data_IF_108814910039
#
_entry.id   IF_108814910039
#
_cell.length_a   1.000
_cell.length_b   1.000
_cell.length_c   1.000
_cell.angle_alpha   90.00
_cell.angle_beta   90.00
_cell.angle_gamma   90.00
#
_symmetry.space_group_name_H-M   'P 1'
#
loop_
_entity.id
_entity.type
_entity.pdbx_description
1 polymer ?
#
# COMPACT_ATOMS: atom_id res chain seq x y z
N UNK A 1 -39.66 15.26 8.40
CA UNK A 1 -38.21 16.30 7.33
C UNK A 1 -37.37 15.08 7.54
N UNK A 2 -37.18 14.97 6.21
CA UNK A 2 -35.38 13.81 6.46
C UNK A 2 -34.04 15.17 6.05
N UNK A 3 -33.92 14.98 7.19
CA UNK A 3 -32.20 15.53 7.16
C UNK A 3 -31.33 14.58 7.00
N UNK A 4 -31.25 14.25 5.34
CA UNK A 4 -29.96 13.56 4.82
C UNK A 4 -28.93 14.15 5.07
N UNK A 5 -28.23 14.24 6.30
CA UNK A 5 -26.75 14.63 6.55
C UNK A 5 -25.86 14.22 5.84
N UNK A 6 -25.67 14.65 4.88
CA UNK A 6 -24.66 14.21 3.90
C UNK A 6 -23.34 13.95 4.18
N UNK A 7 -23.01 13.31 5.18
CA UNK A 7 -21.38 13.13 5.28
C UNK A 7 -20.87 12.99 4.38
N UNK A 8 -19.59 14.66 4.16
CA UNK A 8 -18.94 14.20 3.42
C UNK A 8 -17.62 13.58 3.89
N UNK A 9 -17.98 11.81 3.43
CA UNK A 9 -16.72 10.79 3.98
C UNK A 9 -15.81 11.19 3.10
N UNK A 10 -14.32 11.54 3.55
CA UNK A 10 -13.36 11.20 2.70
C UNK A 10 -13.42 10.27 1.70
N UNK A 11 -13.39 10.44 0.30
CA UNK A 11 -12.94 9.73 -0.93
C UNK A 11 -11.40 10.05 -1.20
N UNK A 12 -10.84 9.68 -1.41
CA UNK A 12 -9.25 9.61 -1.85
C UNK A 12 -8.86 8.87 -3.14
N UNK A 13 -9.11 9.28 -4.61
CA UNK A 13 -8.64 8.82 -5.66
C UNK A 13 -7.11 8.63 -6.39
N UNK A 14 -6.90 7.78 -6.27
CA UNK A 14 -5.39 7.64 -6.59
C UNK A 14 -5.09 6.56 -8.05
N UNK A 15 -4.54 7.32 -8.85
CA UNK A 15 -4.30 7.09 -10.66
C UNK A 15 -3.43 8.24 -11.46
N UNK A 16 -3.67 7.99 -12.46
CA UNK A 16 -2.86 8.94 -13.53
C UNK A 16 -3.84 10.27 -14.05
N UNK A 17 -2.88 11.32 -13.57
CA UNK A 17 -3.33 12.26 -14.08
C UNK A 17 -2.73 12.43 -15.56
N UNK A 18 -3.69 13.71 -16.94
CA UNK A 18 -3.25 13.43 -17.96
C UNK A 18 -2.14 14.79 -18.32
N UNK A 19 -0.83 14.87 -18.55
CA UNK A 19 -0.01 16.03 -18.28
C UNK A 19 -1.21 17.13 -19.37
N UNK A 20 -1.28 18.54 -18.66
CA UNK A 20 -1.72 19.30 -19.81
C UNK A 20 -1.25 19.55 -21.12
N UNK A 21 -1.88 18.34 -21.99
CA UNK A 21 -1.26 18.57 -23.08
C UNK A 21 -1.64 19.93 -23.62
N UNK A 22 -1.31 20.69 -24.70
CA UNK A 22 -1.73 21.43 -25.22
C UNK A 22 -3.22 21.85 -25.79
N UNK A 23 -3.91 21.20 -25.40
CA UNK A 23 -5.22 21.40 -25.70
C UNK A 23 -6.38 21.91 -25.22
N UNK A 24 -5.47 23.02 -24.36
CA UNK A 24 -6.20 24.31 -23.73
C UNK A 24 -6.14 25.81 -24.74
N UNK A 25 -5.08 25.85 -25.63
CA UNK A 25 -5.08 26.62 -26.92
C UNK A 25 -6.09 27.08 -27.80
N UNK A 26 -6.85 25.76 -27.89
CA UNK A 26 -7.50 26.06 -29.51
C UNK A 26 -9.11 25.21 -29.22
N UNK A 27 -9.67 25.30 -27.40
CA UNK A 27 -11.04 25.73 -27.64
C UNK A 27 -11.94 26.79 -26.84
N UNK A 28 -11.58 27.38 -27.49
CA UNK A 28 -12.98 28.16 -27.54
C UNK A 28 -14.40 27.84 -27.25
N UNK A 29 -15.15 27.95 -26.39
CA UNK A 29 -16.76 27.12 -26.05
C UNK A 29 -16.61 25.76 -26.29
N UNK A 30 -15.75 25.00 -25.56
CA UNK A 30 -16.03 23.79 -25.10
C UNK A 30 -16.67 23.66 -23.22
N UNK A 31 -16.71 22.67 -23.03
CA UNK A 31 -17.10 22.32 -21.37
C UNK A 31 -15.66 21.26 -21.23
N UNK A 32 -15.05 21.52 -20.29
CA UNK A 32 -13.85 20.95 -19.57
C UNK A 32 -14.32 19.96 -19.98
N UNK A 33 -13.31 18.76 -20.46
CA UNK A 33 -13.37 17.60 -21.19
C UNK A 33 -13.58 16.97 -19.71
N UNK A 34 -14.14 15.85 -18.91
CA UNK A 34 -14.21 15.52 -17.79
C UNK A 34 -12.95 14.91 -17.14
N UNK A 35 -12.11 15.55 -16.59
CA UNK A 35 -10.62 14.95 -15.75
C UNK A 35 -11.37 14.73 -14.50
N UNK A 36 -11.47 14.09 -13.91
CA UNK A 36 -11.96 13.68 -12.68
C UNK A 36 -10.51 14.16 -11.62
N UNK A 37 -10.93 14.52 -10.79
CA UNK A 37 -9.56 15.27 -10.56
C UNK A 37 -8.66 13.96 -9.52
N UNK A 38 -7.39 13.92 -9.92
CA UNK A 38 -7.25 12.91 -9.18
C UNK A 38 -6.63 12.74 -7.84
N UNK A 39 -6.56 12.62 -6.74
CA UNK A 39 -6.05 13.24 -5.34
C UNK A 39 -4.52 12.91 -5.19
N UNK A 40 -4.12 11.38 -6.16
CA UNK A 40 -2.53 11.11 -5.52
C UNK A 40 -2.43 10.71 -7.13
N UNK A 41 -1.38 11.42 -7.96
CA UNK A 41 -1.09 10.92 -9.09
C UNK A 41 0.16 10.09 -9.16
N UNK A 42 -0.24 9.06 -9.97
CA UNK A 42 1.14 8.09 -10.06
C UNK A 42 1.98 8.05 -11.49
N UNK A 43 1.88 9.17 -12.26
CA UNK A 43 2.38 9.45 -13.18
C UNK A 43 1.70 9.10 -14.37
N UNK A 44 2.23 9.33 -15.90
CA UNK A 44 1.44 9.34 -17.00
C UNK A 44 2.13 7.12 -17.44
N UNK A 45 2.09 6.48 -16.47
CA UNK A 45 2.44 5.02 -16.69
C UNK A 45 1.04 4.75 -17.40
N UNK A 46 1.21 3.56 -18.49
CA UNK A 46 0.17 3.22 -19.12
C UNK A 46 -0.66 1.79 -18.27
N UNK A 47 0.34 1.18 -17.20
CA UNK A 47 0.16 0.16 -16.34
C UNK A 47 -0.99 0.80 -14.73
N UNK A 48 -0.65 2.28 -15.37
CA UNK A 48 -1.98 2.62 -13.99
C UNK A 48 -3.37 3.13 -14.65
N UNK A 49 -4.33 3.11 -14.61
CA UNK A 49 -5.99 3.55 -14.51
C UNK A 49 -6.09 4.94 -14.40
N UNK A 50 -6.45 5.55 -14.87
CA UNK A 50 -7.15 6.70 -14.43
C UNK A 50 -7.64 7.02 -13.40
N UNK A 51 -8.49 6.60 -13.37
CA UNK A 51 -8.69 6.13 -11.44
C UNK A 51 -8.45 4.12 -11.87
N UNK A 52 -7.40 4.48 -10.57
CA UNK A 52 -6.94 2.92 -10.20
C UNK A 52 -7.45 2.38 -8.98
N UNK A 53 -7.44 3.05 -7.66
CA UNK A 53 -7.93 2.84 -6.75
C UNK A 53 -8.36 3.82 -6.40
N UNK A 54 -10.05 3.41 -4.95
CA UNK A 54 -10.28 4.89 -4.26
C UNK A 54 -10.57 4.18 -2.55
N UNK A 55 -9.78 5.14 -2.27
CA UNK A 55 -9.98 4.83 -0.57
C UNK A 55 -11.49 5.35 -0.13
N UNK A 56 -12.49 4.62 0.15
CA UNK A 56 -13.71 5.15 1.22
C UNK A 56 -13.59 5.01 2.51
N UNK A 57 -14.25 5.80 3.80
CA UNK A 57 -14.73 5.14 4.89
C UNK A 57 -15.76 4.40 4.85
N UNK A 58 -15.85 3.45 5.54
CA UNK A 58 -17.06 2.62 6.20
C UNK A 58 -17.65 2.91 7.68
N UNK A 59 -18.61 3.53 7.60
CA UNK A 59 -19.00 4.08 8.59
C UNK A 59 -19.50 2.49 9.62
N UNK A 60 -20.42 1.81 8.86
CA UNK A 60 -20.63 0.38 9.93
C UNK A 60 -19.80 -0.14 10.83
N UNK A 61 -18.69 -0.04 9.93
CA UNK A 61 -17.48 -0.90 10.19
C UNK A 61 -16.09 -0.04 11.14
N UNK A 62 -16.18 1.17 10.90
CA UNK A 62 -15.26 2.20 11.42
C UNK A 62 -14.21 1.90 10.63
N UNK A 63 -13.97 1.55 9.90
CA UNK A 63 -12.67 1.16 9.27
C UNK A 63 -12.51 1.95 7.39
N UNK A 64 -11.61 2.18 7.05
CA UNK A 64 -11.47 2.31 5.23
C UNK A 64 -10.47 1.21 4.72
N UNK A 65 -11.37 1.45 3.08
CA UNK A 65 -11.51 0.34 2.41
C UNK A 65 -10.74 0.98 1.26
N UNK A 66 -9.95 0.10 0.92
CA UNK A 66 -8.89 0.18 -0.85
C UNK A 66 -9.92 -0.46 -1.77
N UNK A 67 -10.73 0.65 -2.54
CA UNK A 67 -11.06 -0.30 -3.52
C UNK A 67 -10.25 -0.23 -4.62
N UNK A 68 -10.40 -1.79 -5.35
CA UNK A 68 -9.48 -1.45 -6.33
C UNK A 68 -10.27 -1.69 -7.83
N UNK A 69 -9.70 -0.82 -8.41
CA UNK A 69 -10.37 -0.56 -9.77
C UNK A 69 -9.97 -0.80 -11.18
N UNK A 70 -8.71 -0.40 -10.91
CA UNK A 70 -7.95 -0.50 -12.50
C UNK A 70 -7.88 -2.09 -12.28
N UNK A 71 -7.50 -2.59 -13.61
CA UNK A 71 -6.86 -3.57 -14.45
C UNK A 71 -5.89 -4.62 -14.03
N UNK A 72 -4.77 -3.55 -13.46
CA UNK A 72 -3.47 -4.79 -12.84
C UNK A 72 -3.54 -4.80 -11.78
N UNK A 73 -4.61 -4.18 -11.09
CA UNK A 73 -4.66 -4.41 -9.48
C UNK A 73 -3.74 -4.17 -8.36
N UNK A 74 -3.54 -4.29 -7.18
CA UNK A 74 -2.92 -3.45 -6.23
C UNK A 74 -2.23 -4.48 -5.22
N UNK A 75 -1.60 -4.46 -4.26
CA UNK A 75 -0.93 -4.77 -3.58
C UNK A 75 -1.04 -4.55 -2.01
N UNK A 76 -1.48 -4.81 -1.41
CA UNK A 76 -1.80 -4.44 -0.09
C UNK A 76 -1.07 -5.10 1.12
N UNK A 77 -0.02 -4.79 2.00
CA UNK A 77 0.94 -5.31 2.65
C UNK A 77 1.43 -6.86 1.88
N UNK A 78 1.86 -6.81 0.86
CA UNK A 78 2.49 -7.80 0.20
C UNK A 78 1.13 -8.65 -0.92
N UNK A 79 0.40 -8.62 0.04
CA UNK A 79 -1.09 -9.29 -0.60
C UNK A 79 -1.60 -8.85 -2.06
N UNK A 80 -1.62 -10.07 -2.94
CA UNK A 80 -2.03 -9.34 -4.31
C UNK A 80 -3.62 -9.05 -4.50
N UNK A 81 -4.19 -7.95 -5.06
CA UNK A 81 -6.00 -7.68 -4.82
C UNK A 81 -5.62 -7.23 -6.14
N UNK A 82 -6.96 -8.07 -6.65
CA UNK A 82 -7.28 -7.79 -8.42
C UNK A 82 -8.72 -6.53 -8.45
N UNK A 83 -8.82 -6.72 -9.45
CA UNK A 83 -9.95 -5.64 -9.93
C UNK A 83 -11.00 -5.90 -9.20
N UNK A 84 -11.70 -5.00 -9.18
CA UNK A 84 -13.14 -5.07 -7.93
C UNK A 84 -12.97 -5.55 -6.96
N UNK A 85 -11.66 -5.77 -5.74
CA UNK A 85 -11.72 -6.09 -5.06
C UNK A 85 -11.81 -4.76 -3.86
N UNK A 86 -12.03 -5.26 -2.88
CA UNK A 86 -12.54 -4.27 -1.50
C UNK A 86 -11.21 -4.73 -0.44
N UNK A 87 -10.41 -3.88 0.01
CA UNK A 87 -9.42 -4.14 1.14
C UNK A 87 -9.66 -3.76 2.05
N UNK A 88 -9.76 -4.15 3.43
CA UNK A 88 -9.24 -3.15 4.46
C UNK A 88 -8.56 -2.55 4.79
N UNK A 89 -8.57 -1.35 4.87
CA UNK A 89 -6.69 -0.66 5.19
C UNK A 89 -6.45 -0.52 7.05
N UNK A 90 -5.69 -1.02 7.34
CA UNK A 90 -5.41 -0.83 8.92
C UNK A 90 -4.20 0.23 8.97
N UNK A 91 -3.67 0.45 10.28
CA UNK A 91 -2.87 1.58 10.67
C UNK A 91 -1.64 1.43 9.90
N UNK A 92 -0.85 2.42 8.68
CA UNK A 92 0.61 1.91 8.49
C UNK A 92 -0.17 0.53 7.06
N UNK A 93 -0.99 0.44 6.71
CA UNK A 93 -0.91 -0.35 5.48
C UNK A 93 -0.07 -0.38 4.00
N UNK A 94 0.63 -0.88 3.65
CA UNK A 94 1.43 -0.79 2.40
C UNK A 94 0.34 -0.67 1.52
N UNK A 95 0.61 0.03 0.52
CA UNK A 95 -0.32 0.23 -0.79
C UNK A 95 0.80 -0.03 -1.95
N UNK A 96 0.74 -0.68 -2.86
CA UNK A 96 1.73 -0.91 -3.94
C UNK A 96 1.01 -1.23 -5.30
N UNK A 97 1.12 -0.48 -6.12
CA UNK A 97 0.72 0.03 -7.07
C UNK A 97 1.48 0.32 -8.71
N UNK A 98 1.48 -0.82 -9.31
CA UNK A 98 2.62 -0.99 -10.26
C UNK A 98 4.03 -0.85 -9.57
N UNK A 99 4.84 0.59 -9.74
CA UNK A 99 6.24 0.73 -8.96
C UNK A 99 5.91 1.83 -7.97
N UNK A 100 4.94 1.75 -7.68
CA UNK A 100 4.42 3.73 -6.86
C UNK A 100 4.14 2.42 -5.58
N UNK A 101 4.62 2.78 -4.36
CA UNK A 101 4.48 2.59 -3.09
C UNK A 101 4.07 3.51 -1.81
N UNK A 102 2.74 3.39 -1.36
CA UNK A 102 1.96 4.44 -0.81
C UNK A 102 1.84 3.77 0.59
N UNK A 103 1.82 4.69 1.27
CA UNK A 103 1.53 4.23 3.37
C UNK A 103 0.32 4.77 3.29
N UNK A 104 -0.80 4.25 3.84
CA UNK A 104 -1.70 4.48 4.90
C UNK A 104 -1.27 4.91 6.26
N UNK A 105 -1.65 6.11 6.57
CA UNK A 105 -1.35 6.17 8.15
C UNK A 105 -2.19 6.81 8.28
N UNK A 106 -2.82 6.63 9.60
CA UNK A 106 -4.22 7.68 10.38
C UNK A 106 -3.58 8.16 11.46
N UNK A 107 -3.92 9.38 11.66
CA UNK A 107 -3.23 10.60 12.33
C UNK A 107 -4.12 9.94 13.98
N UNK A 108 -2.39 9.79 14.76
CA UNK A 108 -2.86 9.21 16.39
C UNK A 108 -4.47 9.48 16.95
N UNK A 109 -5.26 9.06 17.24
CA UNK A 109 -6.29 9.34 18.20
C UNK A 109 -6.12 10.68 18.82
N UNK A 110 -7.40 11.74 18.10
CA UNK A 110 -7.01 13.12 19.28
C UNK A 110 -7.20 12.05 20.51
N UNK A 111 -6.22 12.64 21.68
CA UNK A 111 -6.45 11.97 22.98
C UNK A 111 -7.19 12.73 23.51
N UNK A 112 -8.76 12.93 24.03
CA UNK A 112 -9.38 13.33 24.62
C UNK A 112 -8.71 14.00 25.95
N UNK A 113 -8.49 15.14 25.82
CA UNK A 113 -8.56 16.11 26.97
C UNK A 113 -9.22 16.28 28.21
N UNK A 114 -10.39 14.74 28.55
CA UNK A 114 -10.77 15.02 29.85
C UNK A 114 -9.81 14.18 31.10
N UNK A 115 -8.45 15.29 31.47
CA UNK A 115 -8.52 14.91 33.25
C UNK A 115 -7.93 16.51 33.28
N UNK A 116 -9.02 17.19 33.97
CA UNK A 116 -8.38 18.30 34.50
C UNK A 116 -7.41 18.26 35.87
N UNK A 117 -6.45 18.98 35.60
CA UNK A 117 -5.15 18.31 36.59
C UNK A 117 -5.73 19.57 38.38
N UNK A 118 -5.40 19.32 39.00
CA UNK A 118 -4.70 20.21 39.98
C UNK A 118 -3.27 18.69 40.97
N UNK A 119 -2.30 19.46 40.78
CA UNK A 119 -0.89 19.58 41.65
C UNK A 119 -1.02 18.32 42.35
N UNK A 120 0.22 18.13 42.86
CA UNK A 120 1.45 18.19 43.90
C UNK A 120 2.38 18.02 43.29
N UNK A 121 3.45 19.29 43.87
CA UNK A 121 4.59 19.31 43.88
C UNK A 121 5.34 18.66 44.56
N UNK A 122 6.48 17.51 44.58
CA UNK A 122 7.47 17.61 45.63
C UNK A 122 9.02 17.46 44.68
N UNK A 123 9.68 18.23 44.63
CA UNK A 123 11.48 18.53 44.12
C UNK A 123 12.10 17.35 45.19
N UNK A 124 13.11 17.03 45.28
CA UNK A 124 14.08 16.14 45.85
C UNK A 124 15.52 15.69 44.68
N UNK A 125 16.20 16.45 44.19
CA UNK A 125 17.72 16.54 43.52
C UNK A 125 18.53 15.67 44.39
N UNK A 126 18.47 13.90 44.11
CA UNK A 126 19.76 13.86 44.51
C UNK A 126 20.44 13.11 44.00
N UNK A 127 21.42 13.85 43.15
CA UNK A 127 22.96 13.25 42.65
C UNK A 127 23.56 11.86 43.08
N UNK A 128 23.47 10.94 42.70
CA UNK A 128 25.00 10.63 42.67
C UNK A 128 24.77 8.83 42.05
N UNK A 129 25.86 8.80 41.36
CA UNK A 129 26.81 7.59 40.83
C UNK A 129 27.34 6.69 41.45
N UNK A 130 27.17 5.62 41.27
CA UNK A 130 28.31 5.13 39.88
C UNK A 130 28.33 4.26 38.19
N UNK A 131 29.03 4.32 37.77
CA UNK A 131 29.38 3.43 37.00
C UNK A 131 29.86 1.90 37.34
N UNK A 132 29.31 0.98 37.09
CA UNK A 132 29.67 -0.58 37.07
C UNK A 132 30.67 -1.09 35.51
N UNK A 133 32.36 -1.21 35.47
CA UNK A 133 32.14 -1.69 34.44
C UNK A 133 33.09 -3.41 34.84
N UNK A 134 31.70 -4.25 34.06
CA UNK A 134 32.49 -5.24 34.19
C UNK A 134 32.86 -5.92 32.66
N UNK A 135 34.67 -5.34 33.16
CA UNK A 135 35.35 -6.24 32.00
C UNK A 135 34.84 -7.65 31.97
N UNK A 136 35.01 -8.47 30.97
CA UNK A 136 35.40 -9.65 30.70
C UNK A 136 34.46 -10.60 31.22
N UNK A 137 33.68 -11.16 30.62
CA UNK A 137 33.51 -12.39 30.24
C UNK A 137 33.16 -12.99 28.99
N UNK A 138 34.07 -12.99 28.13
CA UNK A 138 34.35 -13.99 26.44
C UNK A 138 33.10 -15.67 26.54
N UNK A 139 32.37 -15.50 26.02
CA UNK A 139 31.88 -17.04 25.92
C UNK A 139 32.50 -17.58 24.68
N UNK A 140 32.92 -18.67 25.00
CA UNK A 140 34.24 -19.83 24.54
C UNK A 140 33.29 -19.90 22.82
N UNK A 141 34.49 -19.63 21.86
CA UNK A 141 33.42 -20.60 20.53
C UNK A 141 33.62 -21.85 21.00
N UNK A 142 32.63 -22.17 20.44
CA UNK A 142 32.12 -23.90 20.20
C UNK A 142 31.06 -23.34 18.68
N UNK A 143 32.20 -23.49 17.54
CA UNK A 143 31.50 -23.53 16.36
C UNK A 143 31.67 -24.77 16.65
N UNK A 144 30.83 -25.90 16.43
CA UNK A 144 30.66 -27.12 15.49
C UNK A 144 30.94 -26.67 13.60
N UNK A 145 31.93 -27.02 13.51
CA UNK A 145 32.97 -27.70 12.16
C UNK A 145 32.20 -28.57 11.59
N UNK A 146 31.00 -28.09 10.40
CA UNK A 146 30.22 -28.55 9.46
C UNK A 146 30.41 -27.98 8.21
N UNK A 147 30.98 -28.36 7.46
CA UNK A 147 31.25 -27.95 5.60
C UNK A 147 31.03 -28.82 5.02
N UNK A 148 30.82 -28.94 4.08
CA UNK A 148 29.72 -29.32 3.45
C UNK A 148 28.82 -30.85 2.61
N UNK A 149 27.83 -30.30 2.26
CA UNK A 149 27.08 -31.49 1.63
C UNK A 149 26.44 -30.81 0.47
N UNK A 150 26.49 -30.88 -0.81
CA UNK A 150 25.71 -30.70 -1.85
C UNK A 150 24.78 -31.70 -2.13
N UNK A 151 23.74 -31.66 -1.25
CA UNK A 151 22.30 -32.25 -1.83
C UNK A 151 21.42 -31.73 -2.41
N UNK A 152 21.96 -32.26 -4.18
CA UNK A 152 20.66 -32.97 -4.55
C UNK A 152 19.54 -31.85 -5.15
N UNK A 153 19.65 -30.93 -5.95
CA UNK A 153 18.94 -30.43 -6.56
C UNK A 153 17.66 -31.31 -7.38
N UNK A 154 16.07 -31.22 -6.74
CA UNK A 154 15.31 -31.99 -7.72
C UNK A 154 15.08 -30.97 -8.60
N UNK A 155 15.30 -31.38 -9.97
CA UNK A 155 14.66 -30.97 -11.27
C UNK A 155 13.98 -30.02 -11.48
N UNK A 156 14.09 -28.47 -12.07
CA UNK A 156 13.16 -27.87 -12.60
C UNK A 156 11.96 -28.87 -13.72
N UNK A 157 11.00 -28.81 -13.79
CA UNK A 157 10.22 -29.39 -15.02
C UNK A 157 10.63 -28.52 -16.61
N UNK A 158 10.71 -29.18 -17.32
CA UNK A 158 11.34 -28.57 -18.85
C UNK A 158 9.67 -27.92 -19.52
N UNK A 159 10.71 -26.95 -20.13
CA UNK A 159 9.35 -26.15 -21.28
C UNK A 159 8.61 -27.36 -21.77
N UNK A 160 7.01 -27.05 -21.31
CA UNK A 160 6.66 -27.49 -22.87
C UNK A 160 6.22 -27.06 -24.01
N UNK A 161 7.62 -27.97 -24.67
CA UNK A 161 7.60 -26.99 -26.49
C UNK A 161 5.66 -28.03 -26.83
N UNK A 162 5.18 -27.13 -26.85
CA UNK A 162 4.02 -27.18 -28.06
C UNK A 162 4.34 -26.99 -29.81
N UNK A 163 4.68 -28.49 -29.70
CA UNK A 163 4.91 -28.52 -30.99
C UNK A 163 3.65 -28.47 -32.39
N UNK A 164 3.98 -27.12 -33.36
CA UNK A 164 3.60 -27.56 -34.64
C UNK A 164 2.67 -28.35 -35.09
N UNK A 165 1.51 -27.76 -34.81
CA UNK A 165 0.37 -28.66 -35.71
C UNK A 165 0.61 -28.37 -36.95
N UNK A 166 0.73 -29.89 -38.01
CA UNK A 166 0.44 -29.96 -39.20
C UNK A 166 -0.84 -29.97 -39.43
N UNK A 167 -1.35 -29.36 -40.92
CA UNK A 167 -2.56 -30.11 -41.19
C UNK A 167 -2.49 -31.53 -42.23
N UNK A 168 -3.36 -32.16 -41.92
CA UNK A 168 -3.78 -33.46 -42.71
C UNK A 168 -5.18 -33.16 -43.37
N UNK A 169 -5.38 -33.41 -44.65
CA UNK A 169 -6.09 -33.22 -45.53
C UNK A 169 -6.58 -35.09 -45.80
N UNK A 170 -7.90 -34.85 -45.80
CA UNK A 170 -8.46 -36.41 -46.39
C UNK A 170 -9.12 -35.81 -47.79
N UNK A 171 -8.12 -36.55 -48.66
CA UNK A 171 -8.80 -37.43 -50.07
C UNK A 171 -9.71 -38.34 -49.69
N UNK A 172 -11.17 -38.24 -50.56
CA UNK A 172 -11.55 -39.10 -51.03
C UNK A 172 -13.21 -38.92 -51.73
#
# INVERSE_FOLDING_TARGET
MHVTDKHDYLTVTIGRSLPPTSASLNSTDGPPSSQSPVNVDLGPLKSVSRLHTRIEYKEEEAHFVLIVIGHNGAWVDGVWSGSGSWVPLGERSQIQIVSQTLHFMLPPPAMVDESPSPSSASSVQRARSPSIDITSISPPSSLPSHSPSPRTAPSLPPPKTFALSQPSTPEL
#
